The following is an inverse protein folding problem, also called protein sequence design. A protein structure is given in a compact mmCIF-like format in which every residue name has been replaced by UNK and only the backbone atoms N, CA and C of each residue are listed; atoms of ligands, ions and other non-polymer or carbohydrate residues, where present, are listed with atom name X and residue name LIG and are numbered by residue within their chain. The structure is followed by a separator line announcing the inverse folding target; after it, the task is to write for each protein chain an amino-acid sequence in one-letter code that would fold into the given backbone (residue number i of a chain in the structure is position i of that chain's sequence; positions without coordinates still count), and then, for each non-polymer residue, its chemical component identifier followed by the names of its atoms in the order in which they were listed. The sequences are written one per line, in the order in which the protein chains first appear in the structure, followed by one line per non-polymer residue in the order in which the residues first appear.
data_IF_628639839490
#
_entry.id   IF_628639839490
#
_cell.length_a   1.000
_cell.length_b   1.000
_cell.length_c   1.000
_cell.angle_alpha   90.00
_cell.angle_beta   90.00
_cell.angle_gamma   90.00
#
_symmetry.space_group_name_H-M   'P 1'
#
loop_
_entity.id
_entity.type
_entity.pdbx_description
1 polymer ?
2 polymer ?
3 polymer ?
4 water ?
#
# COMPACT_ATOMS: atom_id res chain seq x y z
N UNK A 1 -16.70 -14.60 -3.18
CA UNK A 1 -16.75 -15.60 -2.11
C UNK A 1 -15.39 -16.27 -1.89
N UNK A 2 -14.97 -16.34 -0.62
CA UNK A 2 -15.71 -15.69 0.47
C UNK A 2 -15.44 -14.21 0.38
N UNK A 3 -16.22 -13.40 1.09
CA UNK A 3 -16.14 -11.98 0.83
C UNK A 3 -16.67 -11.11 1.95
N UNK A 4 -15.87 -10.11 2.32
CA UNK A 4 -16.34 -9.07 3.21
C UNK A 4 -16.06 -7.77 2.47
N UNK A 5 -17.05 -6.88 2.40
CA UNK A 5 -16.80 -5.61 1.75
C UNK A 5 -17.08 -4.42 2.65
N UNK A 6 -16.05 -3.64 2.96
CA UNK A 6 -16.22 -2.46 3.79
C UNK A 6 -16.87 -1.32 3.02
N UNK A 7 -17.53 -0.42 3.74
CA UNK A 7 -18.16 0.73 3.13
C UNK A 7 -17.07 1.73 2.79
N UNK A 8 -17.43 2.80 2.08
CA UNK A 8 -16.51 3.89 1.85
C UNK A 8 -16.23 4.54 3.21
N UNK A 9 -14.98 4.83 3.49
CA UNK A 9 -14.66 5.52 4.72
C UNK A 9 -14.58 6.98 4.36
N UNK A 10 -13.35 7.47 4.26
CA UNK A 10 -13.11 8.81 3.79
C UNK A 10 -12.79 9.81 4.87
N UNK A 11 -13.11 11.06 4.58
CA UNK A 11 -12.68 12.19 5.40
C UNK A 11 -13.71 12.50 6.47
N UNK A 12 -13.23 12.68 7.70
CA UNK A 12 -14.07 13.08 8.83
C UNK A 12 -13.33 14.12 9.66
N UNK A 13 -14.05 15.12 10.16
CA UNK A 13 -13.43 16.10 11.03
C UNK A 13 -13.36 15.56 12.45
N UNK A 14 -12.38 16.05 13.22
CA UNK A 14 -12.28 15.78 14.66
C UNK A 14 -13.57 16.03 15.44
N UNK A 15 -13.85 15.18 16.43
CA UNK A 15 -15.02 15.35 17.28
C UNK A 15 -16.30 14.82 16.68
N UNK A 16 -16.32 14.63 15.36
CA UNK A 16 -17.54 14.16 14.72
C UNK A 16 -17.57 12.64 14.70
N UNK A 17 -18.74 12.05 14.48
CA UNK A 17 -18.84 10.62 14.40
C UNK A 17 -18.72 10.19 12.95
N UNK A 18 -18.47 8.91 12.74
CA UNK A 18 -18.64 8.32 11.43
C UNK A 18 -18.85 6.83 11.64
N UNK A 19 -19.58 6.19 10.75
CA UNK A 19 -19.88 4.79 10.93
C UNK A 19 -19.45 4.02 9.69
N UNK A 20 -18.64 2.99 9.89
CA UNK A 20 -18.27 2.11 8.80
C UNK A 20 -19.23 0.96 8.81
N UNK A 21 -19.54 0.45 7.63
CA UNK A 21 -20.21 -0.84 7.57
C UNK A 21 -19.38 -1.86 6.80
N UNK A 22 -19.80 -3.11 6.91
CA UNK A 22 -19.11 -4.20 6.26
C UNK A 22 -20.16 -5.22 5.92
N UNK A 23 -20.31 -5.47 4.63
CA UNK A 23 -21.30 -6.41 4.14
C UNK A 23 -20.69 -7.77 4.02
N UNK A 24 -21.29 -8.71 4.73
CA UNK A 24 -20.88 -10.10 4.72
C UNK A 24 -21.87 -10.92 3.90
N UNK A 25 -21.35 -12.01 3.34
CA UNK A 25 -22.05 -12.83 2.36
C UNK A 25 -21.33 -14.17 2.24
N UNK A 26 -22.09 -15.26 2.11
CA UNK A 26 -21.48 -16.56 1.88
C UNK A 26 -21.25 -17.40 3.12
N UNK A 27 -21.85 -17.00 4.23
CA UNK A 27 -21.80 -17.84 5.44
C UNK A 27 -22.83 -17.35 6.45
N UNK A 28 -23.33 -18.26 7.27
CA UNK A 28 -24.27 -17.86 8.33
C UNK A 28 -23.62 -16.86 9.30
N UNK A 29 -23.90 -15.59 9.04
CA UNK A 29 -23.40 -14.46 9.78
C UNK A 29 -23.47 -14.69 11.30
N UNK A 30 -24.64 -15.10 11.80
CA UNK A 30 -24.76 -15.30 13.24
C UNK A 30 -24.05 -16.58 13.68
N UNK A 31 -23.28 -17.18 12.77
CA UNK A 31 -22.47 -18.37 13.12
C UNK A 31 -20.96 -18.08 13.27
N UNK A 32 -20.56 -16.84 13.01
CA UNK A 32 -19.16 -16.43 13.19
C UNK A 32 -19.05 -15.16 14.01
N UNK A 33 -18.09 -15.14 14.93
CA UNK A 33 -17.62 -13.89 15.51
C UNK A 33 -17.11 -13.00 14.37
N UNK A 34 -17.13 -11.67 14.55
CA UNK A 34 -16.53 -10.76 13.56
C UNK A 34 -15.62 -9.76 14.27
N UNK A 35 -14.74 -9.10 13.53
CA UNK A 35 -13.78 -8.21 14.13
C UNK A 35 -13.49 -7.05 13.19
N UNK A 36 -13.01 -5.95 13.75
CA UNK A 36 -12.35 -4.88 13.01
C UNK A 36 -10.88 -4.79 13.46
N UNK A 37 -9.98 -4.67 12.48
CA UNK A 37 -8.59 -4.35 12.76
C UNK A 37 -8.17 -3.15 11.90
N UNK A 38 -7.23 -2.36 12.39
CA UNK A 38 -6.80 -1.24 11.58
C UNK A 38 -5.29 -1.22 11.40
N UNK A 39 -4.85 -0.56 10.33
CA UNK A 39 -3.43 -0.51 9.99
C UNK A 39 -3.04 0.94 9.67
N UNK A 40 -2.11 1.46 10.45
CA UNK A 40 -1.46 2.71 10.10
C UNK A 40 -0.10 2.41 9.53
N UNK A 41 0.22 2.97 8.35
CA UNK A 41 1.60 2.90 7.88
C UNK A 41 2.55 3.42 8.97
N UNK A 42 3.69 2.76 9.14
CA UNK A 42 4.67 3.16 10.16
C UNK A 42 4.27 2.69 11.57
N UNK A 43 3.13 2.01 11.67
CA UNK A 43 2.64 1.58 12.98
C UNK A 43 2.25 0.10 13.05
N UNK A 44 1.82 -0.47 11.93
CA UNK A 44 1.43 -1.87 11.89
C UNK A 44 -0.01 -2.10 12.36
N UNK A 45 -0.38 -3.36 12.52
CA UNK A 45 -1.77 -3.78 12.73
C UNK A 45 -2.17 -3.68 14.20
N UNK A 46 -3.43 -3.30 14.43
CA UNK A 46 -3.98 -3.09 15.75
C UNK A 46 -5.39 -3.65 15.76
N UNK A 47 -5.67 -4.50 16.72
CA UNK A 47 -6.98 -5.09 16.84
C UNK A 47 -7.89 -4.03 17.47
N UNK A 48 -9.02 -3.73 16.83
CA UNK A 48 -9.88 -2.65 17.26
C UNK A 48 -11.07 -3.18 18.05
N UNK A 49 -11.75 -4.18 17.49
CA UNK A 49 -12.94 -4.64 18.21
C UNK A 49 -13.39 -6.01 17.71
N UNK A 50 -14.13 -6.77 18.52
CA UNK A 50 -14.81 -7.95 17.99
C UNK A 50 -16.13 -8.19 18.68
N UNK A 51 -16.91 -9.07 18.07
CA UNK A 51 -18.30 -9.27 18.46
C UNK A 51 -18.65 -10.75 18.29
N UNK A 52 -19.38 -11.29 19.26
CA UNK A 52 -19.78 -12.69 19.18
C UNK A 52 -20.96 -12.89 18.24
N UNK A 53 -21.54 -14.08 18.29
CA UNK A 53 -22.54 -14.49 17.32
C UNK A 53 -23.76 -13.57 17.22
N UNK A 54 -24.25 -13.11 18.35
CA UNK A 54 -25.52 -12.37 18.37
C UNK A 54 -25.38 -10.93 18.87
N UNK A 55 -24.14 -10.50 19.12
CA UNK A 55 -23.93 -9.14 19.57
C UNK A 55 -24.04 -8.92 21.07
N UNK A 56 -24.19 -10.01 21.84
CA UNK A 56 -24.37 -9.88 23.29
C UNK A 56 -23.05 -9.62 24.02
N UNK A 57 -21.93 -9.90 23.35
CA UNK A 57 -20.64 -9.73 24.00
C UNK A 57 -19.64 -9.17 23.00
N UNK A 58 -18.96 -8.09 23.39
CA UNK A 58 -18.00 -7.41 22.53
C UNK A 58 -16.68 -7.19 23.24
N UNK A 59 -15.62 -7.02 22.46
CA UNK A 59 -14.31 -6.63 23.00
C UNK A 59 -13.87 -5.39 22.24
N UNK A 60 -13.22 -4.47 22.96
CA UNK A 60 -12.70 -3.24 22.39
C UNK A 60 -11.27 -3.03 22.88
N UNK A 61 -10.41 -2.56 21.99
CA UNK A 61 -9.12 -2.05 22.36
C UNK A 61 -9.37 -1.03 23.46
N UNK A 62 -8.79 -1.25 24.62
CA UNK A 62 -9.06 -0.43 25.79
C UNK A 62 -8.89 1.07 25.55
N UNK A 63 -7.83 1.44 24.84
CA UNK A 63 -7.50 2.85 24.67
C UNK A 63 -8.58 3.62 23.90
N UNK A 64 -9.35 2.94 23.06
CA UNK A 64 -10.55 3.57 22.55
C UNK A 64 -11.44 3.59 23.77
N UNK A 65 -11.83 4.76 24.22
CA UNK A 65 -12.48 4.80 25.52
C UNK A 65 -13.98 4.59 25.39
N UNK A 66 -14.37 3.49 24.75
CA UNK A 66 -15.79 3.20 24.59
C UNK A 66 -16.37 4.09 23.50
N UNK A 67 -15.48 4.77 22.78
CA UNK A 67 -15.88 5.64 21.68
C UNK A 67 -16.23 4.87 20.43
N UNK A 68 -15.71 3.64 20.33
CA UNK A 68 -16.07 2.80 19.21
C UNK A 68 -17.13 1.82 19.65
N UNK A 69 -18.10 1.58 18.79
CA UNK A 69 -19.09 0.56 19.06
C UNK A 69 -19.18 -0.39 17.88
N UNK A 70 -18.96 -1.68 18.13
CA UNK A 70 -19.14 -2.66 17.10
C UNK A 70 -20.55 -3.25 17.23
N UNK A 71 -21.25 -3.43 16.11
CA UNK A 71 -22.55 -4.08 16.21
C UNK A 71 -22.88 -4.85 14.94
N UNK A 72 -23.89 -5.71 14.98
CA UNK A 72 -24.22 -6.49 13.80
C UNK A 72 -25.72 -6.60 13.60
N UNK A 73 -26.16 -6.33 12.37
CA UNK A 73 -27.54 -6.56 11.98
C UNK A 73 -27.60 -7.93 11.32
N UNK A 74 -28.10 -8.90 12.10
CA UNK A 74 -28.17 -10.28 11.65
C UNK A 74 -29.15 -10.38 10.49
N UNK A 75 -30.24 -9.61 10.59
CA UNK A 75 -31.27 -9.61 9.56
C UNK A 75 -30.73 -9.15 8.21
N UNK A 76 -29.79 -8.21 8.23
CA UNK A 76 -29.28 -7.62 7.00
C UNK A 76 -27.88 -8.08 6.61
N UNK A 77 -27.28 -8.92 7.45
CA UNK A 77 -25.90 -9.39 7.25
C UNK A 77 -24.87 -8.27 7.26
N UNK A 78 -25.03 -7.33 8.18
CA UNK A 78 -24.11 -6.20 8.19
C UNK A 78 -23.38 -6.03 9.52
N UNK A 79 -22.08 -5.75 9.44
CA UNK A 79 -21.31 -5.44 10.62
C UNK A 79 -21.04 -3.94 10.59
N UNK A 80 -21.19 -3.29 11.74
CA UNK A 80 -20.95 -1.85 11.87
C UNK A 80 -19.80 -1.55 12.83
N UNK A 81 -19.14 -0.42 12.56
CA UNK A 81 -18.26 0.20 13.53
C UNK A 81 -18.62 1.67 13.62
N UNK A 82 -19.26 2.04 14.72
CA UNK A 82 -19.54 3.44 14.99
C UNK A 82 -18.32 4.06 15.69
N UNK A 83 -17.83 5.16 15.17
CA UNK A 83 -16.67 5.80 15.74
C UNK A 83 -17.11 7.19 16.17
N UNK A 84 -17.26 7.37 17.48
CA UNK A 84 -17.71 8.64 18.02
C UNK A 84 -16.53 9.49 18.45
N UNK A 85 -16.80 10.76 18.70
CA UNK A 85 -15.78 11.70 19.13
C UNK A 85 -14.46 11.48 18.43
N UNK A 86 -14.51 11.34 17.10
CA UNK A 86 -13.34 10.94 16.32
C UNK A 86 -12.08 11.76 16.56
N UNK A 87 -10.94 11.07 16.57
CA UNK A 87 -9.66 11.70 16.84
C UNK A 87 -8.65 11.44 15.73
N UNK A 88 -7.55 12.20 15.75
CA UNK A 88 -6.52 12.14 14.70
C UNK A 88 -5.72 10.83 14.64
N UNK A 89 -5.53 10.20 15.80
CA UNK A 89 -4.83 8.93 15.85
C UNK A 89 -5.68 7.78 15.25
N UNK A 90 -6.94 8.06 14.91
CA UNK A 90 -7.84 7.04 14.35
C UNK A 90 -7.74 6.97 12.83
N UNK A 91 -6.95 7.86 12.26
CA UNK A 91 -6.66 7.82 10.83
C UNK A 91 -5.96 6.50 10.50
N UNK A 92 -6.52 5.72 9.57
CA UNK A 92 -5.97 4.40 9.29
C UNK A 92 -6.76 3.70 8.21
N UNK A 93 -6.25 2.56 7.75
CA UNK A 93 -7.07 1.64 6.95
C UNK A 93 -7.75 0.66 7.89
N UNK A 94 -9.06 0.54 7.76
CA UNK A 94 -9.85 -0.33 8.61
C UNK A 94 -10.26 -1.54 7.80
N UNK A 95 -9.98 -2.72 8.34
CA UNK A 95 -10.40 -3.97 7.74
C UNK A 95 -11.47 -4.63 8.59
N UNK A 96 -12.52 -5.11 7.90
CA UNK A 96 -13.52 -6.03 8.42
C UNK A 96 -12.91 -7.45 8.33
N UNK A 97 -13.10 -8.27 9.37
CA UNK A 97 -12.58 -9.65 9.31
C UNK A 97 -13.47 -10.66 10.02
N UNK A 98 -13.46 -11.89 9.52
CA UNK A 98 -14.19 -12.97 10.20
C UNK A 98 -13.25 -13.67 11.17
N UNK A 99 -13.76 -13.94 12.37
CA UNK A 99 -12.96 -14.50 13.45
C UNK A 99 -13.39 -15.93 13.80
N UNK A 100 -12.45 -16.87 13.68
CA UNK A 100 -12.65 -18.26 14.06
C UNK A 100 -11.49 -18.72 14.95
N UNK A 101 -11.81 -19.21 16.14
CA UNK A 101 -10.81 -19.77 17.05
C UNK A 101 -9.55 -18.91 17.22
N UNK A 102 -9.72 -17.61 17.34
CA UNK A 102 -8.61 -16.69 17.61
C UNK A 102 -7.93 -16.14 16.38
N UNK A 103 -8.28 -16.68 15.22
CA UNK A 103 -7.66 -16.14 14.00
C UNK A 103 -8.67 -15.55 13.01
N UNK A 104 -8.15 -14.77 12.08
CA UNK A 104 -8.96 -14.00 11.15
C UNK A 104 -8.83 -14.64 9.78
N UNK A 105 -9.81 -15.47 9.42
CA UNK A 105 -9.69 -16.31 8.22
C UNK A 105 -10.26 -15.67 6.95
N UNK A 106 -11.02 -14.59 7.08
CA UNK A 106 -11.40 -13.80 5.91
C UNK A 106 -11.22 -12.31 6.21
N UNK A 107 -10.62 -11.58 5.28
CA UNK A 107 -10.40 -10.15 5.45
C UNK A 107 -11.11 -9.41 4.33
N UNK A 108 -11.69 -8.25 4.63
CA UNK A 108 -12.10 -7.32 3.56
C UNK A 108 -10.93 -6.62 2.87
N UNK A 109 -11.22 -5.82 1.86
CA UNK A 109 -10.16 -5.14 1.12
C UNK A 109 -9.65 -3.91 1.87
N UNK A 110 -10.39 -3.50 2.89
CA UNK A 110 -9.98 -2.34 3.66
C UNK A 110 -10.62 -1.07 3.18
N UNK A 111 -10.87 -0.14 4.11
CA UNK A 111 -11.32 1.20 3.74
C UNK A 111 -10.55 2.22 4.56
N UNK A 112 -10.14 3.30 3.93
CA UNK A 112 -9.34 4.29 4.64
C UNK A 112 -10.20 5.35 5.29
N UNK A 113 -9.80 5.75 6.50
CA UNK A 113 -10.47 6.81 7.24
C UNK A 113 -9.44 7.86 7.53
N UNK A 114 -9.74 9.08 7.12
CA UNK A 114 -8.83 10.18 7.36
C UNK A 114 -9.52 11.21 8.24
N UNK A 115 -8.93 11.51 9.40
CA UNK A 115 -9.51 12.47 10.33
C UNK A 115 -8.77 13.79 10.25
N UNK A 116 -9.38 14.75 9.58
CA UNK A 116 -8.75 16.05 9.33
C UNK A 116 -9.80 17.15 9.22
N UNK A 117 -9.38 18.38 9.53
CA UNK A 117 -10.24 19.55 9.41
C UNK A 117 -10.15 20.14 8.01
N UNK A 118 -9.19 19.66 7.23
CA UNK A 118 -8.95 20.16 5.88
C UNK A 118 -10.07 19.79 4.91
N UNK A 119 -10.20 20.56 3.83
CA UNK A 119 -11.25 20.35 2.84
C UNK A 119 -10.95 19.23 1.84
N UNK A 120 -12.01 18.55 1.36
CA UNK A 120 -11.89 17.63 0.24
C UNK A 120 -11.49 18.41 -1.01
N UNK A 121 -10.48 17.89 -1.73
CA UNK A 121 -10.00 18.55 -2.94
C UNK A 121 -9.78 17.50 -4.01
N UNK A 122 -10.35 17.70 -5.21
CA UNK A 122 -10.19 16.73 -6.28
C UNK A 122 -8.81 16.84 -6.93
N UNK A 123 -8.33 15.78 -7.57
CA UNK A 123 -6.99 15.79 -8.18
C UNK A 123 -6.96 16.59 -9.48
N UNK A 124 -5.78 17.16 -9.77
CA UNK A 124 -5.44 17.60 -11.12
C UNK A 124 -4.64 16.48 -11.74
N UNK A 125 -4.95 16.15 -12.99
CA UNK A 125 -4.30 15.07 -13.70
C UNK A 125 -3.54 15.64 -14.89
N UNK A 126 -2.23 15.47 -14.88
CA UNK A 126 -1.38 16.04 -15.92
C UNK A 126 -0.73 14.95 -16.73
N UNK A 127 -0.73 15.11 -18.06
CA UNK A 127 -0.05 14.17 -18.96
C UNK A 127 1.48 14.23 -18.83
N UNK A 128 2.10 13.06 -18.88
CA UNK A 128 3.56 12.91 -18.98
C UNK A 128 3.89 12.24 -20.30
N UNK A 129 4.36 13.01 -21.27
CA UNK A 129 4.70 12.44 -22.57
C UNK A 129 6.11 12.86 -22.94
N UNK A 130 6.76 12.06 -23.78
CA UNK A 130 8.09 12.42 -24.25
C UNK A 130 8.02 13.79 -24.90
N UNK A 131 9.04 14.62 -24.71
CA UNK A 131 8.97 15.96 -25.26
C UNK A 131 10.29 16.37 -25.85
N UNK A 132 10.43 17.68 -26.08
CA UNK A 132 11.74 18.34 -26.20
C UNK A 132 12.70 17.85 -27.29
N UNK A 133 12.18 17.22 -28.34
CA UNK A 133 13.05 16.60 -29.33
C UNK A 133 13.83 15.39 -28.83
N UNK A 134 13.25 14.65 -27.90
CA UNK A 134 13.74 13.32 -27.55
C UNK A 134 13.57 12.47 -28.80
N UNK A 135 14.31 11.37 -28.90
CA UNK A 135 13.98 10.36 -29.89
C UNK A 135 13.24 9.24 -29.17
N UNK A 136 12.60 8.34 -29.90
CA UNK A 136 11.99 7.16 -29.27
C UNK A 136 12.60 5.87 -29.81
N UNK A 137 12.77 4.89 -28.91
CA UNK A 137 13.23 3.58 -29.31
C UNK A 137 12.06 2.71 -29.73
N UNK A 138 12.14 1.43 -29.40
CA UNK A 138 11.13 0.47 -29.81
C UNK A 138 9.87 0.62 -28.96
N UNK A 139 10.01 1.24 -27.79
CA UNK A 139 8.90 1.42 -26.88
C UNK A 139 8.89 2.86 -26.38
N UNK A 140 7.78 3.26 -25.77
CA UNK A 140 7.61 4.61 -25.29
C UNK A 140 6.94 4.54 -23.91
N UNK A 141 7.49 5.31 -22.97
CA UNK A 141 6.92 5.36 -21.62
C UNK A 141 6.14 6.64 -21.43
N UNK A 142 4.87 6.47 -21.03
CA UNK A 142 3.97 7.58 -20.86
C UNK A 142 3.55 7.56 -19.40
N UNK A 143 3.00 8.66 -18.92
CA UNK A 143 2.49 8.65 -17.56
C UNK A 143 1.44 9.69 -17.26
N UNK A 144 0.85 9.58 -16.06
CA UNK A 144 0.01 10.65 -15.56
C UNK A 144 0.50 11.07 -14.19
N UNK A 145 0.50 12.37 -13.96
CA UNK A 145 0.90 12.98 -12.70
C UNK A 145 -0.38 13.44 -12.02
N UNK A 146 -0.63 12.94 -10.82
CA UNK A 146 -1.90 13.21 -10.11
C UNK A 146 -1.62 14.04 -8.87
N UNK A 147 -2.05 15.29 -8.90
CA UNK A 147 -1.59 16.27 -7.95
C UNK A 147 -2.71 17.00 -7.23
N UNK A 148 -2.42 17.43 -6.00
CA UNK A 148 -3.24 18.39 -5.28
C UNK A 148 -4.56 17.89 -4.71
N UNK A 149 -4.66 16.58 -4.44
CA UNK A 149 -5.93 16.03 -3.94
C UNK A 149 -5.92 15.68 -2.46
N UNK A 150 -7.11 15.63 -1.87
CA UNK A 150 -7.22 15.26 -0.47
C UNK A 150 -8.65 14.80 -0.20
N UNK A 151 -8.83 13.73 0.59
CA UNK A 151 -7.86 12.81 1.23
C UNK A 151 -7.45 11.73 0.23
N UNK A 152 -6.70 10.72 0.67
CA UNK A 152 -6.50 9.49 -0.10
C UNK A 152 -7.84 8.76 -0.17
N UNK A 153 -8.06 7.91 -1.17
CA UNK A 153 -7.06 7.52 -2.16
C UNK A 153 -7.61 7.80 -3.55
N UNK A 154 -6.76 7.62 -4.55
CA UNK A 154 -7.22 7.61 -5.94
C UNK A 154 -6.87 6.26 -6.54
N UNK A 155 -7.53 5.92 -7.64
CA UNK A 155 -7.13 4.76 -8.41
C UNK A 155 -6.91 5.20 -9.84
N UNK A 156 -5.80 4.76 -10.43
CA UNK A 156 -5.48 5.08 -11.82
C UNK A 156 -5.52 3.84 -12.71
N UNK A 157 -6.26 3.90 -13.81
CA UNK A 157 -6.29 2.77 -14.73
C UNK A 157 -5.96 3.30 -16.11
N UNK A 158 -5.52 2.41 -16.99
CA UNK A 158 -5.14 2.84 -18.32
C UNK A 158 -6.06 2.22 -19.35
N UNK A 159 -6.59 3.05 -20.23
CA UNK A 159 -7.54 2.63 -21.26
C UNK A 159 -8.69 1.81 -20.66
N UNK A 160 -9.19 2.31 -19.53
CA UNK A 160 -10.31 1.72 -18.82
C UNK A 160 -10.00 0.30 -18.35
N UNK A 161 -8.72 0.02 -18.14
CA UNK A 161 -8.30 -1.26 -17.62
C UNK A 161 -7.71 -2.20 -18.65
N UNK A 162 -7.90 -1.92 -19.94
CA UNK A 162 -7.45 -2.85 -20.98
C UNK A 162 -5.95 -2.79 -21.25
N UNK A 163 -5.28 -1.76 -20.74
CA UNK A 163 -3.82 -1.72 -20.67
C UNK A 163 -3.43 -1.92 -19.22
N UNK A 164 -2.74 -3.01 -18.90
CA UNK A 164 -2.43 -3.30 -17.50
C UNK A 164 -1.04 -3.88 -17.30
N UNK A 165 -0.56 -4.62 -18.29
CA UNK A 165 0.65 -5.42 -18.16
C UNK A 165 1.90 -4.64 -17.77
N UNK A 166 2.10 -3.46 -18.37
CA UNK A 166 3.32 -2.69 -18.23
C UNK A 166 3.11 -1.41 -17.39
N UNK A 167 2.23 -1.48 -16.41
CA UNK A 167 1.87 -0.32 -15.61
C UNK A 167 2.62 -0.29 -14.28
N UNK A 168 3.07 0.89 -13.88
CA UNK A 168 3.63 1.11 -12.55
C UNK A 168 2.80 2.17 -11.83
N UNK A 169 2.46 1.90 -10.58
CA UNK A 169 1.73 2.87 -9.79
C UNK A 169 2.59 3.28 -8.61
N UNK A 170 2.86 4.57 -8.51
CA UNK A 170 3.76 5.05 -7.45
C UNK A 170 2.97 5.60 -6.27
N UNK A 171 3.23 5.07 -5.07
CA UNK A 171 2.46 5.47 -3.89
C UNK A 171 2.43 6.98 -3.66
N UNK A 172 1.28 7.46 -3.15
CA UNK A 172 1.08 8.88 -2.91
C UNK A 172 1.93 9.37 -1.77
N UNK A 173 2.32 10.64 -1.85
CA UNK A 173 3.04 11.32 -0.79
C UNK A 173 2.36 12.66 -0.45
N UNK A 174 2.30 12.96 0.85
CA UNK A 174 1.68 14.17 1.35
C UNK A 174 2.64 15.36 1.39
N UNK A 175 2.34 16.40 0.61
CA UNK A 175 3.11 17.64 0.66
C UNK A 175 2.17 18.84 0.61
N UNK A 176 2.47 19.87 1.41
CA UNK A 176 1.65 21.08 1.45
C UNK A 176 0.22 20.79 1.88
N UNK A 177 0.01 19.64 2.51
CA UNK A 177 -1.32 19.22 2.92
C UNK A 177 -2.11 18.54 1.82
N UNK A 178 -1.48 18.35 0.66
CA UNK A 178 -2.15 17.69 -0.46
C UNK A 178 -1.34 16.50 -0.94
N UNK A 179 -2.02 15.51 -1.51
CA UNK A 179 -1.33 14.31 -1.97
C UNK A 179 -0.90 14.44 -3.42
N UNK A 180 0.24 13.81 -3.74
CA UNK A 180 0.68 13.66 -5.13
C UNK A 180 1.07 12.19 -5.37
N UNK A 181 0.66 11.65 -6.52
CA UNK A 181 1.11 10.31 -6.94
C UNK A 181 1.27 10.35 -8.44
N UNK A 182 1.84 9.29 -9.00
CA UNK A 182 1.93 9.16 -10.45
C UNK A 182 1.78 7.72 -10.89
N UNK A 183 1.60 7.55 -12.20
CA UNK A 183 1.48 6.24 -12.78
C UNK A 183 2.13 6.25 -14.16
N UNK A 184 2.77 5.15 -14.52
CA UNK A 184 3.41 5.06 -15.84
C UNK A 184 2.94 3.81 -16.59
N UNK A 185 2.93 3.90 -17.92
CA UNK A 185 2.63 2.75 -18.74
C UNK A 185 3.61 2.74 -19.90
N UNK A 186 4.03 1.58 -20.37
CA UNK A 186 4.94 1.52 -21.52
C UNK A 186 4.27 0.75 -22.64
N UNK A 187 4.30 1.32 -23.85
CA UNK A 187 3.72 0.63 -25.00
C UNK A 187 4.68 0.66 -26.19
N UNK A 188 4.52 -0.27 -27.14
CA UNK A 188 5.38 -0.21 -28.32
C UNK A 188 5.26 1.13 -29.03
N UNK A 189 6.39 1.73 -29.39
CA UNK A 189 6.39 3.10 -29.87
C UNK A 189 5.63 3.27 -31.19
N UNK A 190 5.48 2.18 -31.94
CA UNK A 190 4.79 2.20 -33.24
C UNK A 190 3.28 2.22 -33.07
N UNK A 191 2.82 1.96 -31.84
CA UNK A 191 1.39 1.93 -31.54
C UNK A 191 0.90 3.22 -30.87
N UNK A 192 1.78 4.20 -30.69
CA UNK A 192 1.37 5.47 -30.11
C UNK A 192 2.06 6.61 -30.86
N UNK A 193 1.30 7.65 -31.25
CA UNK A 193 -0.07 7.95 -30.82
C UNK A 193 -1.17 7.31 -31.68
N UNK A 194 -0.80 6.40 -32.57
CA UNK A 194 -1.79 5.81 -33.48
C UNK A 194 -2.94 5.10 -32.76
N UNK A 195 -2.64 4.47 -31.63
CA UNK A 195 -3.66 3.80 -30.82
C UNK A 195 -3.69 4.47 -29.45
N UNK A 196 -4.80 5.15 -29.16
CA UNK A 196 -4.86 6.12 -28.08
C UNK A 196 -4.58 5.54 -26.70
N UNK A 197 -4.02 6.38 -25.83
CA UNK A 197 -3.68 6.00 -24.46
C UNK A 197 -4.22 7.07 -23.52
N UNK A 198 -5.12 6.65 -22.63
CA UNK A 198 -5.80 7.58 -21.76
C UNK A 198 -5.70 7.01 -20.37
N UNK A 199 -5.28 7.83 -19.42
CA UNK A 199 -5.37 7.41 -18.01
C UNK A 199 -6.67 7.89 -17.37
N UNK A 200 -7.26 7.03 -16.55
CA UNK A 200 -8.49 7.36 -15.82
C UNK A 200 -8.19 7.40 -14.34
N UNK A 201 -8.51 8.53 -13.70
CA UNK A 201 -8.14 8.73 -12.31
C UNK A 201 -9.42 8.97 -11.51
N UNK A 202 -9.73 8.02 -10.62
CA UNK A 202 -10.96 8.14 -9.82
C UNK A 202 -10.61 8.53 -8.39
N UNK A 203 -11.35 9.49 -7.84
CA UNK A 203 -11.16 9.99 -6.48
C UNK A 203 -12.49 9.96 -5.74
N UNK A 204 -12.81 8.84 -5.11
CA UNK A 204 -14.15 8.72 -4.53
C UNK A 204 -14.52 9.80 -3.55
N UNK A 205 -13.58 10.29 -2.74
CA UNK A 205 -13.91 11.32 -1.75
C UNK A 205 -14.49 12.58 -2.37
N UNK A 206 -14.04 12.95 -3.57
CA UNK A 206 -14.61 14.11 -4.26
C UNK A 206 -15.61 13.73 -5.37
N UNK A 207 -15.95 12.45 -5.42
CA UNK A 207 -16.86 11.89 -6.44
C UNK A 207 -16.45 12.25 -7.86
N UNK A 208 -15.15 12.35 -8.10
CA UNK A 208 -14.64 12.86 -9.37
C UNK A 208 -13.83 11.79 -10.13
N UNK A 209 -14.05 11.69 -11.44
CA UNK A 209 -13.17 10.89 -12.29
C UNK A 209 -12.63 11.78 -13.39
N UNK A 210 -11.31 11.79 -13.57
CA UNK A 210 -10.70 12.56 -14.66
C UNK A 210 -10.05 11.59 -15.65
N UNK A 211 -10.40 11.70 -16.93
CA UNK A 211 -9.89 10.79 -17.96
C UNK A 211 -9.02 11.58 -18.93
N UNK A 212 -7.71 11.50 -18.73
CA UNK A 212 -6.76 12.31 -19.47
C UNK A 212 -6.08 11.56 -20.64
N UNK A 213 -6.28 12.07 -21.85
CA UNK A 213 -5.72 11.46 -23.05
C UNK A 213 -4.30 11.95 -23.31
N UNK A 214 -3.38 11.02 -23.51
CA UNK A 214 -2.00 11.39 -23.73
C UNK A 214 -1.71 11.84 -25.16
N UNK A 215 -1.27 13.09 -25.30
CA UNK A 215 -0.93 13.67 -26.61
C UNK A 215 0.57 13.96 -26.72
N UNK A 216 1.13 13.78 -27.93
CA UNK A 216 2.53 14.08 -28.26
C UNK A 216 2.76 15.55 -28.60
N UNK B 1 0.41 -6.56 28.68
CA UNK B 1 0.49 -6.13 27.29
C UNK B 1 1.59 -6.93 26.57
N UNK B 2 1.17 -7.97 25.83
CA UNK B 2 2.08 -8.94 25.29
C UNK B 2 2.67 -8.42 23.99
N UNK B 3 3.99 -8.36 23.95
CA UNK B 3 4.68 -7.80 22.80
C UNK B 3 5.13 -8.92 21.88
N UNK B 4 4.87 -8.78 20.58
CA UNK B 4 5.34 -9.76 19.60
C UNK B 4 6.47 -9.12 18.82
N UNK B 5 7.65 -9.72 18.94
CA UNK B 5 8.87 -9.19 18.32
C UNK B 5 9.32 -10.08 17.17
N UNK B 6 9.39 -9.52 15.97
CA UNK B 6 9.75 -10.30 14.81
C UNK B 6 11.13 -9.92 14.32
N UNK B 7 11.89 -10.92 13.90
CA UNK B 7 13.18 -10.67 13.26
C UNK B 7 13.38 -11.64 12.12
N UNK B 8 14.08 -11.21 11.06
CA UNK B 8 14.59 -9.85 10.91
C UNK B 8 13.52 -8.93 10.35
N UNK B 9 13.80 -7.63 10.27
CA UNK B 9 12.86 -6.68 9.71
C UNK B 9 12.67 -6.90 8.22
N UNK B 10 13.78 -7.18 7.53
CA UNK B 10 13.76 -7.51 6.12
C UNK B 10 14.68 -8.69 5.86
N UNK B 11 14.22 -9.61 5.02
CA UNK B 11 14.95 -10.83 4.72
C UNK B 11 15.09 -11.02 3.20
N UNK B 12 16.31 -10.87 2.65
CA UNK B 12 16.59 -11.10 1.23
C UNK B 12 16.86 -12.57 0.95
N UNK B 13 16.11 -13.18 0.03
CA UNK B 13 16.27 -14.59 -0.28
C UNK B 13 16.29 -14.87 -1.78
N UNK B 14 17.20 -15.73 -2.22
CA UNK B 14 17.26 -16.11 -3.63
C UNK B 14 16.13 -17.08 -3.92
N UNK B 15 15.62 -17.07 -5.15
CA UNK B 15 14.57 -18.01 -5.54
C UNK B 15 15.02 -19.45 -5.35
N UNK B 16 14.11 -20.30 -4.89
CA UNK B 16 14.43 -21.69 -4.62
C UNK B 16 15.01 -21.96 -3.25
N UNK B 17 15.56 -20.93 -2.60
CA UNK B 17 16.15 -21.09 -1.27
C UNK B 17 15.10 -21.04 -0.17
N UNK B 18 15.55 -21.21 1.06
CA UNK B 18 14.65 -21.19 2.21
C UNK B 18 14.75 -19.89 2.98
N UNK B 19 13.59 -19.40 3.43
CA UNK B 19 13.52 -18.22 4.27
C UNK B 19 13.06 -18.65 5.65
N UNK B 20 13.65 -18.07 6.69
CA UNK B 20 13.24 -18.40 8.07
C UNK B 20 12.97 -17.12 8.85
N UNK B 21 11.77 -16.99 9.43
CA UNK B 21 11.35 -15.77 10.10
C UNK B 21 11.04 -16.12 11.55
N UNK B 22 11.56 -15.29 12.47
CA UNK B 22 11.38 -15.52 13.91
C UNK B 22 10.31 -14.61 14.52
N UNK B 23 9.44 -15.21 15.33
CA UNK B 23 8.49 -14.43 16.07
C UNK B 23 8.58 -14.83 17.55
N UNK B 24 8.83 -13.87 18.43
CA UNK B 24 8.90 -14.18 19.86
C UNK B 24 7.87 -13.38 20.64
N UNK B 25 7.30 -13.98 21.68
CA UNK B 25 6.32 -13.27 22.49
C UNK B 25 6.88 -12.99 23.87
N UNK B 26 6.38 -11.94 24.51
CA UNK B 26 6.92 -11.50 25.79
C UNK B 26 6.38 -12.28 26.96
N UNK B 27 5.33 -13.07 26.71
CA UNK B 27 4.76 -14.01 27.68
C UNK B 27 4.42 -15.29 26.94
N UNK B 28 4.42 -16.42 27.66
CA UNK B 28 3.98 -17.68 27.04
C UNK B 28 2.63 -17.52 26.36
N UNK B 29 2.48 -18.08 25.15
CA UNK B 29 1.20 -18.05 24.43
C UNK B 29 0.41 -19.35 24.63
N UNK B 30 0.83 -20.18 25.59
CA UNK B 30 -0.01 -21.33 25.96
C UNK B 30 -1.19 -20.86 26.84
N UNK B 31 -2.39 -21.01 26.28
CA UNK B 31 -3.65 -20.62 26.93
C UNK B 31 -3.91 -21.61 28.07
N UNK B 32 -4.69 -21.19 29.06
CA UNK B 32 -5.06 -22.11 30.12
C UNK B 32 -5.77 -23.34 29.58
N UNK B 33 -6.47 -23.19 28.45
CA UNK B 33 -7.09 -24.35 27.83
C UNK B 33 -6.14 -25.28 27.08
N UNK B 34 -4.86 -24.90 27.01
CA UNK B 34 -3.85 -25.77 26.42
C UNK B 34 -3.44 -25.44 24.99
N UNK B 35 -4.25 -24.62 24.31
CA UNK B 35 -3.98 -24.25 22.94
C UNK B 35 -3.00 -23.10 22.89
N UNK B 36 -2.28 -23.01 21.78
CA UNK B 36 -1.39 -21.85 21.56
C UNK B 36 -1.87 -21.03 20.38
N UNK B 37 -2.42 -19.85 20.67
CA UNK B 37 -3.04 -19.06 19.64
C UNK B 37 -2.03 -18.11 18.99
N UNK B 38 -1.17 -18.71 18.17
CA UNK B 38 -0.11 -17.98 17.49
C UNK B 38 -0.33 -18.26 16.00
N UNK B 39 -0.52 -17.19 15.22
CA UNK B 39 -0.88 -17.34 13.81
C UNK B 39 0.03 -16.49 12.93
N UNK B 40 0.09 -16.84 11.64
CA UNK B 40 0.87 -16.10 10.68
C UNK B 40 -0.01 -15.67 9.51
N UNK B 41 0.19 -14.42 9.10
CA UNK B 41 -0.54 -13.78 7.99
C UNK B 41 0.45 -13.28 6.96
N UNK B 42 0.04 -13.27 5.70
CA UNK B 42 0.85 -12.66 4.65
C UNK B 42 0.09 -11.50 4.04
N UNK B 43 0.72 -10.33 4.01
CA UNK B 43 0.21 -9.19 3.25
C UNK B 43 1.07 -8.89 2.00
N UNK B 44 0.53 -9.20 0.83
CA UNK B 44 1.27 -8.93 -0.41
C UNK B 44 1.03 -7.47 -0.79
N UNK B 45 1.94 -6.89 -1.60
CA UNK B 45 1.79 -5.51 -2.06
C UNK B 45 0.38 -5.19 -2.56
N UNK B 46 -0.17 -4.10 -2.03
CA UNK B 46 -1.50 -3.64 -2.41
C UNK B 46 -2.66 -4.57 -2.08
N UNK B 47 -2.46 -5.52 -1.16
CA UNK B 47 -3.54 -6.41 -0.79
C UNK B 47 -3.79 -6.34 0.72
N UNK B 48 -4.85 -6.99 1.16
CA UNK B 48 -5.16 -7.12 2.58
C UNK B 48 -4.34 -8.29 3.11
N UNK B 49 -4.18 -8.38 4.43
CA UNK B 49 -3.50 -9.56 4.97
C UNK B 49 -4.35 -10.77 4.65
N UNK B 50 -3.72 -11.93 4.57
CA UNK B 50 -4.45 -13.18 4.50
C UNK B 50 -3.80 -14.24 5.37
N UNK B 51 -4.62 -15.08 5.99
CA UNK B 51 -4.15 -16.13 6.88
C UNK B 51 -3.29 -17.15 6.15
N UNK B 52 -2.20 -17.56 6.79
CA UNK B 52 -1.25 -18.50 6.23
C UNK B 52 -1.20 -19.73 7.12
N UNK B 53 -0.93 -19.51 8.41
CA UNK B 53 -0.83 -20.60 9.38
C UNK B 53 -1.61 -20.21 10.63
N UNK B 54 -2.40 -21.13 11.18
CA UNK B 54 -3.09 -20.84 12.44
C UNK B 54 -2.69 -21.85 13.50
N UNK B 55 -2.74 -21.42 14.76
CA UNK B 55 -2.43 -22.30 15.89
C UNK B 55 -1.07 -22.96 15.69
N UNK B 56 -0.07 -22.10 15.51
CA UNK B 56 1.34 -22.44 15.32
C UNK B 56 1.76 -23.22 14.07
N UNK B 57 1.03 -24.26 13.69
CA UNK B 57 1.53 -25.11 12.59
C UNK B 57 0.50 -25.52 11.55
N UNK B 58 -0.73 -25.08 11.69
CA UNK B 58 -1.79 -25.50 10.75
C UNK B 58 -1.89 -24.62 9.52
N UNK B 59 -1.64 -25.21 8.34
CA UNK B 59 -1.77 -24.47 7.09
C UNK B 59 -3.23 -24.18 6.76
N UNK B 60 -3.52 -22.95 6.39
CA UNK B 60 -4.86 -22.59 5.99
C UNK B 60 -5.11 -23.14 4.57
N UNK B 61 -6.36 -23.36 4.22
CA UNK B 61 -6.70 -23.86 2.90
C UNK B 61 -6.04 -23.01 1.81
N UNK B 62 -5.45 -23.68 0.82
CA UNK B 62 -4.79 -23.00 -0.28
C UNK B 62 -3.32 -22.71 -0.08
N UNK B 63 -2.84 -22.86 1.16
CA UNK B 63 -1.43 -22.65 1.45
C UNK B 63 -0.58 -23.88 1.13
N UNK B 64 0.39 -23.73 0.21
CA UNK B 64 1.35 -24.78 -0.16
C UNK B 64 2.03 -25.41 1.03
N UNK B 65 2.34 -26.69 0.91
CA UNK B 65 3.00 -27.44 1.98
C UNK B 65 4.38 -26.89 2.34
N UNK B 66 4.95 -26.03 1.47
CA UNK B 66 6.27 -25.47 1.71
C UNK B 66 6.28 -24.29 2.71
N UNK B 67 5.09 -23.80 3.07
CA UNK B 67 4.98 -22.93 4.25
C UNK B 67 4.79 -23.82 5.50
N UNK B 68 5.68 -23.65 6.47
CA UNK B 68 5.69 -24.52 7.64
C UNK B 68 5.90 -23.68 8.90
N UNK B 69 5.05 -23.85 9.89
CA UNK B 69 5.19 -23.10 11.13
C UNK B 69 5.52 -24.03 12.27
N UNK B 70 6.38 -23.58 13.19
CA UNK B 70 6.79 -24.40 14.32
C UNK B 70 7.05 -23.52 15.54
N UNK B 71 7.36 -24.13 16.68
CA UNK B 71 7.69 -23.35 17.86
C UNK B 71 6.81 -23.73 19.03
N UNK B 72 7.07 -23.11 20.17
CA UNK B 72 6.22 -23.33 21.34
C UNK B 72 6.50 -22.27 22.39
N UNK B 73 5.53 -22.02 23.26
CA UNK B 73 5.77 -21.20 24.44
C UNK B 73 5.91 -19.74 24.03
N UNK B 74 7.15 -19.29 23.85
CA UNK B 74 7.39 -17.91 23.48
C UNK B 74 8.19 -17.77 22.21
N UNK B 75 8.55 -18.89 21.57
CA UNK B 75 9.46 -18.81 20.42
C UNK B 75 8.89 -19.57 19.23
N UNK B 76 8.70 -18.86 18.11
CA UNK B 76 8.06 -19.46 16.93
C UNK B 76 8.80 -19.13 15.67
N UNK B 77 8.67 -20.01 14.68
CA UNK B 77 9.42 -19.83 13.42
C UNK B 77 8.50 -20.17 12.26
N UNK B 78 8.48 -19.28 11.25
CA UNK B 78 7.89 -19.57 9.94
C UNK B 78 9.01 -19.90 8.95
N UNK B 79 8.90 -21.04 8.31
CA UNK B 79 9.87 -21.46 7.30
C UNK B 79 9.18 -21.55 5.95
N UNK B 80 9.76 -20.90 4.96
CA UNK B 80 9.28 -21.02 3.61
C UNK B 80 10.37 -21.71 2.79
N UNK B 81 10.08 -22.92 2.33
CA UNK B 81 11.06 -23.64 1.54
C UNK B 81 10.82 -23.32 0.07
N UNK B 82 11.87 -23.48 -0.74
CA UNK B 82 11.78 -23.28 -2.18
C UNK B 82 11.00 -22.02 -2.49
N UNK B 83 11.57 -20.88 -2.12
CA UNK B 83 10.90 -19.58 -2.27
C UNK B 83 10.60 -19.26 -3.74
N UNK B 84 9.40 -18.75 -3.98
CA UNK B 84 8.97 -18.28 -5.30
C UNK B 84 8.73 -16.76 -5.23
N UNK B 85 8.86 -16.07 -6.36
CA UNK B 85 8.71 -14.61 -6.38
C UNK B 85 7.39 -14.11 -5.77
N UNK B 86 6.32 -14.88 -5.93
CA UNK B 86 4.98 -14.48 -5.51
C UNK B 86 4.82 -14.60 -4.02
N UNK B 87 5.86 -15.08 -3.34
CA UNK B 87 5.86 -15.16 -1.87
C UNK B 87 6.21 -13.82 -1.22
N UNK B 88 6.68 -12.88 -2.03
CA UNK B 88 7.17 -11.61 -1.50
C UNK B 88 6.07 -10.80 -0.83
N UNK B 89 6.47 -9.96 0.12
CA UNK B 89 5.50 -9.16 0.86
C UNK B 89 5.84 -9.16 2.35
N UNK B 90 4.88 -8.81 3.19
CA UNK B 90 5.15 -8.72 4.62
C UNK B 90 4.44 -9.84 5.39
N UNK B 91 5.21 -10.64 6.12
CA UNK B 91 4.68 -11.70 6.97
C UNK B 91 4.53 -11.16 8.39
N UNK B 92 3.33 -11.30 8.96
CA UNK B 92 3.03 -10.84 10.32
C UNK B 92 2.69 -12.03 11.21
N UNK B 93 3.25 -12.09 12.42
CA UNK B 93 2.71 -13.04 13.39
C UNK B 93 1.69 -12.33 14.26
N UNK B 94 0.85 -13.11 14.94
CA UNK B 94 -0.26 -12.57 15.70
C UNK B 94 -0.50 -13.51 16.87
N UNK B 95 -0.77 -12.98 18.04
CA UNK B 95 -1.21 -13.82 19.14
C UNK B 95 -2.60 -13.38 19.63
N UNK B 96 -3.41 -14.36 19.98
CA UNK B 96 -4.74 -14.10 20.56
C UNK B 96 -5.03 -14.98 21.78
N UNK B 97 -3.97 -15.45 22.43
CA UNK B 97 -4.13 -16.14 23.70
C UNK B 97 -4.49 -15.10 24.73
N UNK B 98 -3.85 -13.96 24.59
CA UNK B 98 -4.07 -12.82 25.49
C UNK B 98 -4.71 -11.71 24.70
N UNK B 99 -4.99 -10.58 25.36
CA UNK B 99 -5.47 -9.39 24.65
C UNK B 99 -4.67 -9.30 23.34
N UNK B 100 -5.37 -9.28 22.18
CA UNK B 100 -4.70 -9.62 20.94
C UNK B 100 -3.71 -8.58 20.42
N UNK B 101 -2.52 -9.04 20.04
CA UNK B 101 -1.48 -8.17 19.49
C UNK B 101 -0.79 -8.81 18.30
N UNK B 102 -0.15 -7.94 17.50
CA UNK B 102 0.52 -8.36 16.27
C UNK B 102 2.02 -8.04 16.33
N UNK B 103 2.82 -8.85 15.65
CA UNK B 103 4.23 -8.54 15.37
C UNK B 103 4.35 -7.38 14.39
N UNK B 104 5.55 -6.82 14.28
CA UNK B 104 5.77 -5.65 13.44
C UNK B 104 5.93 -5.99 11.96
N UNK B 105 6.07 -7.27 11.65
CA UNK B 105 6.23 -7.66 10.24
C UNK B 105 7.67 -7.91 9.82
N UNK B 106 7.82 -8.84 8.90
CA UNK B 106 9.10 -9.13 8.26
C UNK B 106 8.83 -9.08 6.77
N UNK B 107 9.59 -8.25 6.06
CA UNK B 107 9.44 -8.12 4.61
C UNK B 107 10.34 -9.11 3.91
N UNK B 108 9.74 -10.02 3.16
CA UNK B 108 10.50 -10.95 2.35
C UNK B 108 10.85 -10.24 1.04
N UNK B 109 12.14 -10.23 0.70
CA UNK B 109 12.59 -9.66 -0.56
C UNK B 109 13.18 -10.75 -1.42
N UNK B 110 12.86 -10.76 -2.70
CA UNK B 110 13.46 -11.73 -3.60
C UNK B 110 14.76 -11.16 -4.21
N UNK B 111 15.87 -11.91 -4.09
CA UNK B 111 17.12 -11.50 -4.73
C UNK B 111 17.08 -11.77 -6.22
N UNK B 112 17.71 -10.89 -6.99
CA UNK B 112 17.96 -11.15 -8.41
C UNK B 112 19.24 -10.45 -8.83
N UNK B 113 19.63 -10.62 -10.10
CA UNK B 113 20.81 -9.93 -10.60
C UNK B 113 20.56 -8.44 -10.57
N UNK B 114 21.58 -7.68 -10.19
CA UNK B 114 21.46 -6.22 -10.21
C UNK B 114 21.00 -5.76 -11.58
N UNK B 115 20.15 -4.74 -11.58
CA UNK B 115 19.64 -4.15 -12.82
C UNK B 115 19.61 -2.63 -12.74
N UNK B 116 20.04 -1.98 -13.82
CA UNK B 116 20.04 -0.52 -13.87
C UNK B 116 18.64 0.01 -14.12
N UNK B 117 18.36 1.21 -13.61
CA UNK B 117 17.06 1.81 -13.90
C UNK B 117 16.93 2.21 -15.37
N UNK B 118 15.72 2.11 -15.91
CA UNK B 118 15.40 2.83 -17.15
C UNK B 118 14.83 4.19 -16.78
N UNK B 119 15.50 5.26 -17.21
CA UNK B 119 15.19 6.61 -16.72
C UNK B 119 14.45 7.44 -17.77
N UNK B 120 13.26 7.95 -17.41
CA UNK B 120 12.51 8.85 -18.28
C UNK B 120 12.27 10.22 -17.64
N UNK B 121 12.47 11.28 -18.41
CA UNK B 121 12.22 12.60 -17.87
C UNK B 121 11.08 13.29 -18.63
N UNK B 122 10.27 14.07 -17.91
CA UNK B 122 9.15 14.77 -18.50
C UNK B 122 9.12 16.18 -17.97
N UNK B 123 9.01 17.15 -18.88
CA UNK B 123 8.82 18.56 -18.53
C UNK B 123 7.42 18.76 -17.98
N UNK B 124 7.16 19.92 -17.35
CA UNK B 124 5.79 20.21 -16.95
C UNK B 124 4.86 20.26 -18.18
N UNK B 125 3.65 19.72 -18.05
CA UNK B 125 2.65 19.82 -19.12
C UNK B 125 2.19 21.26 -19.27
N UNK B 126 1.76 21.65 -20.47
CA UNK B 126 1.17 22.98 -20.64
C UNK B 126 -0.06 23.19 -19.73
N UNK B 127 -0.83 22.13 -19.47
CA UNK B 127 -1.98 22.22 -18.56
C UNK B 127 -1.56 22.76 -17.20
N UNK B 128 -0.54 22.15 -16.61
CA UNK B 128 -0.04 22.58 -15.31
C UNK B 128 0.51 24.00 -15.35
N UNK B 129 1.19 24.34 -16.44
CA UNK B 129 1.77 25.68 -16.55
C UNK B 129 0.68 26.75 -16.55
N UNK B 130 -0.42 26.47 -17.24
CA UNK B 130 -1.56 27.38 -17.23
C UNK B 130 -2.02 27.65 -15.78
N UNK B 131 -1.72 26.70 -14.89
CA UNK B 131 -2.12 26.79 -13.48
C UNK B 131 -1.12 27.54 -12.60
N UNK B 132 0.04 27.87 -13.15
CA UNK B 132 1.10 28.52 -12.37
C UNK B 132 2.03 27.55 -11.67
N UNK B 133 1.84 26.26 -11.88
CA UNK B 133 2.72 25.25 -11.32
C UNK B 133 3.64 24.65 -12.36
N UNK B 134 4.78 24.11 -11.92
CA UNK B 134 5.68 23.43 -12.86
C UNK B 134 6.41 22.26 -12.21
N UNK B 135 5.92 21.06 -12.46
CA UNK B 135 6.52 19.86 -11.92
C UNK B 135 7.31 19.16 -13.01
N UNK B 136 8.52 18.74 -12.69
CA UNK B 136 9.34 17.98 -13.61
C UNK B 136 9.41 16.58 -13.02
N UNK B 137 9.29 15.57 -13.87
CA UNK B 137 9.19 14.21 -13.33
C UNK B 137 10.23 13.29 -13.96
N UNK B 138 10.80 12.39 -13.16
CA UNK B 138 11.67 11.34 -13.66
C UNK B 138 11.17 10.00 -13.18
N UNK B 139 10.92 9.08 -14.11
CA UNK B 139 10.61 7.71 -13.72
C UNK B 139 11.87 6.86 -13.82
N UNK B 140 12.14 6.08 -12.78
CA UNK B 140 13.25 5.12 -12.81
C UNK B 140 12.65 3.73 -12.70
N UNK B 141 12.58 3.01 -13.83
CA UNK B 141 11.80 1.77 -13.88
C UNK B 141 12.64 0.49 -13.90
N UNK B 142 12.16 -0.50 -13.16
CA UNK B 142 12.75 -1.85 -13.15
C UNK B 142 14.25 -1.91 -12.83
N UNK B 143 14.58 -1.54 -11.60
CA UNK B 143 15.96 -1.60 -11.15
C UNK B 143 16.05 -2.46 -9.89
N UNK B 144 17.27 -2.93 -9.62
CA UNK B 144 17.58 -3.70 -8.42
C UNK B 144 19.06 -3.54 -8.12
N UNK B 145 19.42 -3.38 -6.82
CA UNK B 145 18.57 -3.43 -5.62
C UNK B 145 17.70 -2.18 -5.50
N UNK B 146 16.96 -2.09 -4.40
CA UNK B 146 16.02 -1.00 -4.20
C UNK B 146 16.73 0.31 -3.94
N UNK B 147 17.91 0.22 -3.32
CA UNK B 147 18.68 1.40 -2.95
C UNK B 147 19.11 2.16 -4.21
N UNK B 148 18.67 3.42 -4.31
CA UNK B 148 19.00 4.27 -5.45
C UNK B 148 18.89 5.72 -5.01
N UNK B 149 19.64 6.60 -5.65
CA UNK B 149 19.60 8.00 -5.28
C UNK B 149 19.38 8.89 -6.50
N UNK B 150 18.48 9.86 -6.37
CA UNK B 150 18.22 10.79 -7.46
C UNK B 150 18.59 12.19 -7.02
N UNK B 151 19.36 12.88 -7.85
CA UNK B 151 19.71 14.27 -7.58
C UNK B 151 19.22 15.16 -8.70
N UNK B 152 18.52 16.24 -8.36
CA UNK B 152 18.04 17.16 -9.39
C UNK B 152 19.02 18.33 -9.56
N UNK B 153 19.23 18.77 -10.80
CA UNK B 153 20.00 19.99 -11.05
C UNK B 153 19.20 20.94 -11.91
N UNK B 154 19.16 22.21 -11.50
CA UNK B 154 18.60 23.28 -12.30
C UNK B 154 19.76 24.16 -12.79
N UNK B 155 19.90 24.32 -14.11
CA UNK B 155 21.08 25.00 -14.66
C UNK B 155 22.36 24.54 -13.96
N UNK B 156 22.51 23.23 -13.78
CA UNK B 156 23.72 22.65 -13.23
C UNK B 156 23.85 22.70 -11.72
N UNK B 157 22.94 23.45 -11.08
CA UNK B 157 22.99 23.68 -9.64
C UNK B 157 21.99 22.77 -8.91
N UNK B 158 22.50 22.01 -7.94
CA UNK B 158 21.64 21.11 -7.19
C UNK B 158 20.56 21.84 -6.41
N UNK B 159 19.33 21.36 -6.53
CA UNK B 159 18.21 21.87 -5.75
C UNK B 159 17.70 20.73 -4.88
N UNK B 160 17.63 20.96 -3.57
CA UNK B 160 17.31 19.90 -2.61
C UNK B 160 15.84 19.91 -2.20
N UNK B 161 15.25 21.09 -2.13
CA UNK B 161 13.86 21.22 -1.71
C UNK B 161 12.87 20.96 -2.84
N UNK B 162 11.66 20.57 -2.48
CA UNK B 162 10.58 20.40 -3.44
C UNK B 162 10.61 19.09 -4.20
N UNK B 163 11.36 18.11 -3.69
CA UNK B 163 11.47 16.81 -4.34
C UNK B 163 10.65 15.75 -3.60
N UNK B 164 9.93 14.93 -4.37
CA UNK B 164 9.17 13.83 -3.81
C UNK B 164 9.63 12.54 -4.49
N UNK B 165 10.14 11.61 -3.68
CA UNK B 165 10.62 10.34 -4.17
C UNK B 165 9.74 9.22 -3.68
N UNK B 166 9.16 8.47 -4.62
CA UNK B 166 8.22 7.40 -4.26
C UNK B 166 8.54 6.06 -4.93
N UNK B 167 8.84 5.07 -4.09
CA UNK B 167 9.16 3.70 -4.54
C UNK B 167 7.93 2.82 -4.58
N UNK B 168 7.83 1.99 -5.62
CA UNK B 168 6.89 0.87 -5.58
C UNK B 168 7.43 -0.21 -4.65
N UNK B 169 6.56 -1.13 -4.25
CA UNK B 169 7.02 -2.37 -3.63
C UNK B 169 7.68 -3.20 -4.71
N UNK B 170 8.26 -4.33 -4.29
CA UNK B 170 8.92 -5.21 -5.24
C UNK B 170 7.89 -5.87 -6.15
N UNK B 171 8.16 -5.92 -7.46
CA UNK B 171 7.24 -6.59 -8.39
C UNK B 171 7.59 -8.08 -8.52
N UNK B 172 6.60 -8.95 -8.33
CA UNK B 172 6.82 -10.39 -8.37
C UNK B 172 7.10 -10.87 -9.78
N UNK B 173 6.82 -10.02 -10.76
CA UNK B 173 7.12 -10.35 -12.16
C UNK B 173 8.61 -10.43 -12.45
N UNK B 174 9.38 -9.45 -12.01
CA UNK B 174 10.80 -9.40 -12.36
C UNK B 174 11.70 -9.13 -11.18
N UNK B 175 11.10 -9.08 -9.99
CA UNK B 175 11.84 -8.87 -8.77
C UNK B 175 12.52 -7.50 -8.76
N UNK B 176 12.01 -6.58 -9.57
CA UNK B 176 12.55 -5.22 -9.64
C UNK B 176 11.72 -4.20 -8.85
N UNK B 177 12.30 -3.03 -8.68
CA UNK B 177 11.62 -1.88 -8.10
C UNK B 177 11.55 -0.77 -9.13
N UNK B 178 10.65 0.17 -8.91
CA UNK B 178 10.62 1.39 -9.69
C UNK B 178 10.40 2.54 -8.71
N UNK B 179 10.81 3.75 -9.10
CA UNK B 179 10.51 4.89 -8.26
C UNK B 179 10.27 6.10 -9.15
N UNK B 180 9.52 7.06 -8.62
CA UNK B 180 9.25 8.29 -9.34
C UNK B 180 9.81 9.43 -8.51
N UNK B 181 10.45 10.37 -9.19
CA UNK B 181 10.99 11.54 -8.51
C UNK B 181 10.39 12.78 -9.16
N UNK B 182 9.67 13.54 -8.36
CA UNK B 182 8.98 14.74 -8.84
C UNK B 182 9.56 15.99 -8.18
N UNK B 183 10.14 16.86 -9.00
CA UNK B 183 10.61 18.16 -8.55
C UNK B 183 9.54 19.18 -8.85
N UNK B 184 8.96 19.74 -7.80
CA UNK B 184 7.89 20.70 -7.99
C UNK B 184 8.37 22.12 -7.74
N UNK B 185 8.28 22.94 -8.79
CA UNK B 185 8.66 24.34 -8.75
C UNK B 185 7.42 25.17 -9.07
N UNK B 186 7.53 26.47 -8.83
CA UNK B 186 6.54 27.41 -9.34
C UNK B 186 6.88 27.71 -10.78
N UNK B 187 5.90 28.16 -11.54
CA UNK B 187 6.13 28.52 -12.92
C UNK B 187 7.19 29.60 -13.02
N UNK B 188 7.22 30.47 -12.01
CA UNK B 188 8.11 31.63 -11.99
C UNK B 188 9.57 31.20 -11.94
N UNK B 189 9.90 30.30 -11.04
CA UNK B 189 11.26 29.75 -11.02
C UNK B 189 11.55 28.91 -12.27
N UNK B 190 10.58 28.10 -12.69
CA UNK B 190 10.75 27.29 -13.88
C UNK B 190 11.15 28.10 -15.11
N UNK B 191 10.53 29.27 -15.30
CA UNK B 191 10.77 30.09 -16.48
C UNK B 191 12.05 30.94 -16.41
N UNK B 192 12.75 30.86 -15.29
CA UNK B 192 13.98 31.63 -15.11
C UNK B 192 15.21 30.78 -15.39
N UNK B 193 15.01 29.50 -15.55
CA UNK B 193 16.13 28.61 -15.80
C UNK B 193 15.87 27.79 -17.05
N UNK B 194 16.90 27.10 -17.53
CA UNK B 194 16.78 26.42 -18.80
C UNK B 194 16.99 24.92 -18.75
N UNK B 195 18.02 24.51 -18.04
CA UNK B 195 18.46 23.12 -18.00
C UNK B 195 17.88 22.38 -16.79
N UNK B 196 17.15 21.30 -17.06
CA UNK B 196 16.57 20.52 -15.96
C UNK B 196 17.04 19.09 -16.06
N UNK B 197 17.70 18.64 -15.00
CA UNK B 197 18.42 17.38 -15.08
C UNK B 197 18.11 16.51 -13.88
N UNK B 198 17.90 15.22 -14.10
CA UNK B 198 17.86 14.28 -13.00
C UNK B 198 18.96 13.26 -13.19
N UNK B 199 19.71 13.02 -12.11
CA UNK B 199 20.85 12.12 -12.13
C UNK B 199 20.58 10.95 -11.21
N UNK B 200 20.68 9.73 -11.75
CA UNK B 200 20.44 8.55 -10.93
C UNK B 200 21.72 7.76 -10.60
N UNK B 201 22.02 7.67 -9.31
CA UNK B 201 23.15 6.88 -8.84
C UNK B 201 22.66 5.57 -8.27
N UNK B 202 23.19 4.47 -8.79
CA UNK B 202 22.71 3.14 -8.43
C UNK B 202 23.84 2.13 -8.19
N UNK B 203 25.05 2.48 -8.58
CA UNK B 203 26.19 1.61 -8.30
C UNK B 203 26.13 0.34 -9.17
N UNK B 204 24.98 0.08 -9.77
CA UNK B 204 24.84 -0.95 -10.80
C UNK B 204 25.65 -0.49 -12.00
N UNK B 205 25.95 0.80 -11.99
CA UNK B 205 26.90 1.37 -12.92
C UNK B 205 27.85 2.23 -12.10
N UNK B 206 29.12 2.25 -12.52
CA UNK B 206 30.12 3.04 -11.81
C UNK B 206 29.76 4.52 -11.92
N UNK B 207 29.29 4.92 -13.10
CA UNK B 207 28.90 6.29 -13.37
C UNK B 207 27.36 6.43 -13.40
N UNK B 208 26.83 7.46 -12.72
CA UNK B 208 25.39 7.77 -12.66
C UNK B 208 24.78 7.99 -14.05
N UNK B 209 23.54 7.55 -14.21
CA UNK B 209 22.79 7.83 -15.43
C UNK B 209 22.19 9.23 -15.32
N UNK B 210 22.28 10.00 -16.41
CA UNK B 210 21.73 11.36 -16.42
C UNK B 210 20.65 11.49 -17.50
N UNK B 211 19.54 12.17 -17.17
CA UNK B 211 18.54 12.53 -18.18
C UNK B 211 18.22 14.01 -18.04
N UNK B 212 18.12 14.70 -19.16
CA UNK B 212 18.02 16.14 -19.10
C UNK B 212 17.15 16.72 -20.19
N UNK B 213 16.68 17.94 -19.98
CA UNK B 213 16.08 18.69 -21.07
C UNK B 213 16.28 20.19 -20.92
N UNK B 214 16.05 20.91 -22.01
CA UNK B 214 16.12 22.36 -22.01
C UNK B 214 14.74 22.95 -22.23
N UNK B 215 14.39 23.91 -21.39
CA UNK B 215 13.05 24.45 -21.40
C UNK B 215 12.71 25.01 -22.78
N UNK B 216 13.71 25.52 -23.47
CA UNK B 216 13.49 26.16 -24.77
C UNK B 216 13.23 25.17 -25.91
N UNK B 217 13.52 23.89 -25.69
CA UNK B 217 13.32 22.88 -26.73
C UNK B 217 11.96 22.18 -26.59
N UNK B 218 11.28 22.46 -25.49
CA UNK B 218 9.97 21.88 -25.23
C UNK B 218 8.84 22.69 -25.87
N UNK C 1 -15.18 -24.28 22.72
CA UNK C 1 -16.05 -23.49 21.85
C UNK C 1 -15.54 -22.07 21.54
N UNK C 2 -14.63 -21.53 22.38
CA UNK C 2 -14.43 -20.08 22.30
C UNK C 2 -13.87 -19.63 20.97
N UNK C 3 -14.18 -18.39 20.57
CA UNK C 3 -13.68 -17.85 19.31
C UNK C 3 -12.77 -16.67 19.55
N UNK C 4 -12.88 -16.04 20.72
CA UNK C 4 -11.95 -14.99 21.15
C UNK C 4 -11.30 -15.48 22.45
N UNK C 5 -10.22 -16.25 22.33
CA UNK C 5 -9.74 -17.03 23.49
C UNK C 5 -9.33 -16.22 24.72
N UNK C 6 -8.86 -14.99 24.53
CA UNK C 6 -8.46 -14.15 25.67
C UNK C 6 -9.65 -13.69 26.51
N UNK C 7 -10.87 -13.86 25.99
CA UNK C 7 -12.06 -13.45 26.73
C UNK C 7 -12.59 -14.59 27.58
N UNK C 8 -12.32 -15.81 27.14
CA UNK C 8 -13.07 -16.99 27.54
C UNK C 8 -12.17 -18.20 27.69
#
# INVERSE_FOLDING_TARGET
EVKLVESEGGLVQPGSSMKLSCTASGFTFSDYYMAWVRQVPEKGLEWVANINYDGSSTYYLDSLKGRFIISRDIAKNILYLQMSSLRCEDTATYYCARLTNGYLDVWGAGTTVTVSSAKTTPPSVYPLAPGCGDTTGSSVTLGCLVKGYFPESVTVTWNSGSLSSSVHTFPALLESGLYTMSSSVTVPSSTWPSQTVTCSVAHPASSTTVDKKLEP
DVVMTQTPLSLPVSLGDQASISCRSSQSLVHSNGNTYLHWYLQKPGQSPNLLIYKVSNRFSGVPDRFSGSGSGTDFTLKISRVEAEDLGVYFCSQSTHVPTFGGGTKLEIKRADAAPTVSIFPPSSEQLTSGGASVVCFLNNFYPKDINVKWKIDGSERQNGVLNSWTDQDSKDSTYSMSSTLTLTKDEYERHNSYTCEATHKTSTSPIVKSFNRNEC
EPQAPWMEQ
#
